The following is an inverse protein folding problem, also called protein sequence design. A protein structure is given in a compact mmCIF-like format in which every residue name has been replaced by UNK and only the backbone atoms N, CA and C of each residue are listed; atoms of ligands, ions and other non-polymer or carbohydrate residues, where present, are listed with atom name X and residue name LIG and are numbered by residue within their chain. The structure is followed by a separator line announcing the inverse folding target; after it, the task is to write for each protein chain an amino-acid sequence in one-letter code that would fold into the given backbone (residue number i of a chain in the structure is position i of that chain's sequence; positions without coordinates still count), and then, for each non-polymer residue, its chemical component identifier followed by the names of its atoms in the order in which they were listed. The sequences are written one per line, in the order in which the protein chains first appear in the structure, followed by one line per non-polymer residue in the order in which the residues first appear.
data_IF_854233061009
#
_entry.id   IF_854233061009
#
_cell.length_a   1.000
_cell.length_b   1.000
_cell.length_c   1.000
_cell.angle_alpha   90.00
_cell.angle_beta   90.00
_cell.angle_gamma   90.00
#
_symmetry.space_group_name_H-M   'P 1'
#
loop_
_entity.id
_entity.type
_entity.pdbx_description
1 polymer ?
#
# COMPACT_ATOMS: atom_id res chain seq x y z
N UNK A 1 -16.13 32.68 -34.54
CA UNK A 1 -16.68 31.82 -33.13
C UNK A 1 -15.17 30.94 -33.27
N UNK A 2 -14.26 31.24 -31.91
CA UNK A 2 -13.42 30.35 -31.38
C UNK A 2 -13.63 29.29 -30.71
N UNK A 3 -13.44 27.83 -31.36
CA UNK A 3 -14.46 26.77 -30.44
C UNK A 3 -13.39 26.94 -28.59
N UNK A 4 -14.21 27.30 -28.17
CA UNK A 4 -13.67 26.85 -26.47
C UNK A 4 -13.49 25.71 -26.53
N UNK A 5 -11.40 25.23 -26.42
CA UNK A 5 -10.82 24.21 -26.10
C UNK A 5 -11.55 23.85 -24.14
N UNK A 6 -12.16 22.57 -24.76
CA UNK A 6 -12.57 21.67 -23.77
C UNK A 6 -11.31 21.55 -22.65
N UNK A 7 -11.38 21.87 -21.62
CA UNK A 7 -10.47 22.10 -20.32
C UNK A 7 -10.18 20.66 -20.28
N UNK A 8 -9.07 20.27 -20.24
CA UNK A 8 -8.27 18.64 -19.68
C UNK A 8 -8.97 17.86 -18.50
N UNK A 9 -9.86 16.81 -18.53
CA UNK A 9 -10.09 16.65 -17.00
C UNK A 9 -8.80 16.14 -16.51
N UNK A 10 -8.93 16.57 -15.22
CA UNK A 10 -7.95 15.64 -14.03
C UNK A 10 -7.60 14.11 -14.34
N UNK A 11 -6.23 13.66 -14.28
CA UNK A 11 -5.74 12.41 -14.55
C UNK A 11 -5.42 11.87 -13.74
N UNK A 12 -5.98 10.57 -13.04
CA UNK A 12 -5.44 9.64 -11.93
C UNK A 12 -4.28 9.40 -12.11
N UNK A 13 -3.59 10.02 -11.25
CA UNK A 13 -1.98 9.91 -10.55
C UNK A 13 -2.20 9.74 -9.24
N UNK A 14 -1.01 8.39 -9.50
CA UNK A 14 -0.87 8.39 -7.95
C UNK A 14 0.37 9.08 -7.62
N UNK A 15 0.04 9.05 -6.06
CA UNK A 15 0.92 10.40 -4.91
C UNK A 15 2.07 10.07 -5.52
N UNK A 16 2.57 11.02 -4.90
CA UNK A 16 4.38 11.24 -5.23
C UNK A 16 5.05 9.94 -4.13
N UNK A 17 5.55 9.59 -4.47
CA UNK A 17 6.39 7.99 -3.82
C UNK A 17 5.58 7.01 -3.24
N UNK A 18 4.10 7.24 -4.11
CA UNK A 18 3.12 5.33 -4.31
C UNK A 18 3.70 4.53 -5.73
N UNK A 19 3.32 3.67 -5.34
CA UNK A 19 3.31 2.73 -6.70
C UNK A 19 2.19 2.15 -6.80
N UNK A 20 1.64 1.75 -7.48
CA UNK A 20 0.87 0.57 -7.67
C UNK A 20 2.00 -1.28 -8.35
N UNK A 21 1.20 -1.90 -7.22
CA UNK A 21 1.87 -3.68 -7.63
C UNK A 21 0.86 -4.38 -8.20
N UNK A 22 1.15 -5.07 -9.50
CA UNK A 22 0.18 -6.09 -10.22
C UNK A 22 0.41 -7.33 -10.10
N UNK A 23 -0.52 -8.13 -10.32
CA UNK A 23 -0.38 -9.82 -9.84
C UNK A 23 0.33 -10.09 -9.42
N UNK A 24 1.37 -10.40 -10.37
CA UNK A 24 2.35 -11.37 -9.95
C UNK A 24 3.35 -10.37 -9.00
N UNK A 25 3.46 -9.13 -8.65
CA UNK A 25 3.89 -8.86 -7.49
C UNK A 25 3.91 -8.66 -6.32
N UNK A 26 2.16 -8.84 -6.38
CA UNK A 26 1.23 -9.18 -5.42
C UNK A 26 1.60 -10.41 -4.62
N UNK A 27 1.51 -11.41 -5.68
CA UNK A 27 1.56 -13.04 -5.67
C UNK A 27 2.59 -13.47 -4.55
N UNK A 28 3.47 -13.14 -5.52
CA UNK A 28 5.36 -12.95 -4.74
C UNK A 28 5.66 -12.28 -3.67
N UNK A 29 5.17 -11.24 -3.14
CA UNK A 29 5.31 -10.72 -2.12
C UNK A 29 4.47 -11.13 -0.96
N UNK A 30 3.38 -11.39 -0.97
CA UNK A 30 2.10 -12.45 -0.15
C UNK A 30 2.83 -13.80 0.30
N UNK A 31 3.57 -14.17 -0.48
CA UNK A 31 4.17 -15.83 -0.30
C UNK A 31 5.24 -15.63 0.51
N UNK A 32 6.22 -14.79 0.14
CA UNK A 32 7.52 -14.35 0.96
C UNK A 32 7.08 -13.98 1.91
N UNK A 33 5.64 -13.26 2.43
CA UNK A 33 5.78 -12.58 4.06
C UNK A 33 4.67 -13.81 4.46
N UNK A 34 4.39 -15.07 4.01
CA UNK A 34 3.93 -16.05 4.39
C UNK A 34 4.69 -16.98 5.33
N UNK A 35 5.71 -16.82 4.36
CA UNK A 35 7.07 -17.81 4.57
C UNK A 35 7.46 -17.46 6.01
N UNK A 36 8.22 -15.99 6.25
CA UNK A 36 8.47 -15.14 7.15
C UNK A 36 7.62 -15.61 8.52
N UNK A 37 6.54 -15.17 8.47
CA UNK A 37 4.78 -15.60 9.28
C UNK A 37 5.18 -16.34 9.56
N UNK A 38 5.05 -17.71 9.04
CA UNK A 38 5.20 -19.01 9.70
C UNK A 38 6.35 -19.59 10.41
N UNK A 39 7.40 -18.95 10.49
CA UNK A 39 8.63 -18.89 11.42
C UNK A 39 8.12 -18.22 12.78
N UNK A 40 7.35 -17.31 12.61
CA UNK A 40 7.23 -16.29 14.01
C UNK A 40 5.90 -17.18 15.30
N UNK A 41 5.37 -17.65 13.98
CA UNK A 41 3.95 -18.97 14.52
C UNK A 41 4.70 -20.03 14.87
N UNK A 42 5.75 -20.50 14.31
CA UNK A 42 6.30 -21.40 14.79
C UNK A 42 6.92 -21.99 15.74
N UNK A 43 7.11 -20.64 16.47
CA UNK A 43 7.89 -20.37 18.29
C UNK A 43 7.03 -19.54 19.29
N UNK A 44 5.72 -19.52 18.90
CA UNK A 44 4.73 -19.56 19.69
C UNK A 44 3.95 -17.48 19.52
N UNK A 45 4.52 -16.75 18.30
CA UNK A 45 4.43 -15.09 18.00
C UNK A 45 3.00 -15.17 17.65
N UNK A 46 2.00 -14.13 18.11
CA UNK A 46 1.06 -13.99 17.65
C UNK A 46 0.92 -13.02 16.53
N UNK A 47 0.15 -12.81 15.57
CA UNK A 47 -0.09 -11.36 15.09
C UNK A 47 -0.93 -10.17 15.35
N UNK A 48 -0.20 -9.41 15.74
CA UNK A 48 -0.64 -8.17 15.76
C UNK A 48 -1.01 -6.92 14.73
N UNK A 49 -2.13 -6.74 14.17
CA UNK A 49 -2.32 -5.10 13.45
C UNK A 49 -2.94 -4.24 14.11
N UNK A 50 -2.42 -3.16 13.97
CA UNK A 50 -2.80 -1.78 14.42
C UNK A 50 -3.36 -0.82 13.51
N UNK A 51 -3.70 0.52 13.45
CA UNK A 51 -3.88 1.55 12.96
C UNK A 51 -2.92 2.08 11.59
N UNK A 52 -3.58 2.08 10.75
CA UNK A 52 -2.70 2.96 9.26
C UNK A 52 -2.17 4.00 10.20
N UNK A 53 -2.61 5.20 11.04
CA UNK A 53 -2.69 6.09 10.95
C UNK A 53 -2.82 6.26 12.61
N UNK A 54 -1.74 6.94 13.57
CA UNK A 54 -1.64 7.21 14.99
C UNK A 54 -1.75 8.60 15.03
N UNK A 55 -2.08 9.10 16.73
CA UNK A 55 -1.82 10.45 16.83
C UNK A 55 -0.21 10.64 16.56
N UNK A 56 -0.21 12.33 16.26
CA UNK A 56 1.29 13.00 16.30
C UNK A 56 1.91 12.57 17.48
N UNK A 57 1.07 13.03 19.00
CA UNK A 57 2.00 12.29 20.20
C UNK A 57 2.54 11.02 20.45
N UNK A 58 2.03 10.01 19.50
CA UNK A 58 2.38 8.76 19.92
C UNK A 58 3.63 8.24 18.89
N UNK A 59 3.92 9.47 17.62
CA UNK A 59 4.74 9.15 16.85
C UNK A 59 6.30 9.85 17.08
N UNK A 60 6.15 10.45 18.52
CA UNK A 60 7.53 10.79 18.72
C UNK A 60 7.46 12.55 18.83
#
# INVERSE_FOLDING_TARGET
MAKDKKTPRPKAQTPKGFRDYFGAEVSQRTKMLEDIAGVYHHYGFEALESSAVETVEALG
#
